data_IF_853899206142
#
_entry.id   IF_853899206142
#
_cell.length_a   1.000
_cell.length_b   1.000
_cell.length_c   1.000
_cell.angle_alpha   90.00
_cell.angle_beta   90.00
_cell.angle_gamma   90.00
#
_symmetry.space_group_name_H-M   'P 1'
#
loop_
_entity.id
_entity.type
_entity.pdbx_description
1 polymer ?
#
# COMPACT_ATOMS: atom_id res chain seq x y z
N UNK A 1 28.97 -50.58 41.05
CA UNK A 1 27.73 -49.13 40.75
C UNK A 1 27.94 -48.58 39.86
N UNK A 2 27.10 -48.26 38.79
CA UNK A 2 27.51 -47.19 37.82
C UNK A 2 26.94 -45.96 38.38
N UNK A 3 28.47 -44.94 38.19
CA UNK A 3 27.97 -43.45 38.65
C UNK A 3 27.19 -42.84 37.31
N UNK A 4 25.99 -42.38 37.84
CA UNK A 4 25.35 -41.49 36.92
C UNK A 4 26.17 -40.42 36.41
N UNK A 5 27.00 -40.25 35.73
CA UNK A 5 27.68 -39.02 35.27
C UNK A 5 26.37 -37.91 34.83
N UNK A 6 26.25 -36.93 35.44
CA UNK A 6 25.27 -36.18 35.74
C UNK A 6 25.20 -34.66 33.99
N UNK A 7 24.29 -34.96 33.67
CA UNK A 7 24.24 -34.18 32.45
C UNK A 7 24.61 -32.65 32.54
N UNK A 8 25.39 -32.26 31.62
CA UNK A 8 25.40 -30.36 31.73
C UNK A 8 23.97 -30.07 31.04
N UNK A 9 24.18 -28.60 32.12
CA UNK A 9 22.75 -27.90 31.81
C UNK A 9 23.27 -26.74 31.20
N UNK A 10 22.53 -26.72 29.91
CA UNK A 10 23.01 -24.71 29.56
C UNK A 10 22.02 -24.32 30.19
N UNK A 11 22.71 -23.20 30.49
CA UNK A 11 21.38 -22.00 31.20
C UNK A 11 21.52 -21.09 30.28
N UNK A 12 19.97 -20.68 29.50
CA UNK A 12 20.05 -19.89 28.48
C UNK A 12 19.32 -18.44 29.04
N UNK A 13 19.53 -17.45 29.00
CA UNK A 13 19.16 -15.98 28.96
C UNK A 13 17.51 -16.00 27.68
N UNK A 14 16.51 -15.68 28.18
CA UNK A 14 15.90 -15.35 27.63
C UNK A 14 15.02 -13.72 27.25
N UNK A 15 15.60 -12.99 26.55
CA UNK A 15 15.47 -11.90 26.26
C UNK A 15 13.80 -11.67 26.59
N UNK A 16 13.04 -10.51 27.03
CA UNK A 16 11.81 -10.10 26.82
C UNK A 16 11.93 -9.48 25.11
N UNK A 17 10.82 -9.70 24.77
CA UNK A 17 10.61 -9.77 23.17
C UNK A 17 9.35 -8.82 22.74
N UNK A 18 9.15 -7.73 22.19
CA UNK A 18 8.27 -7.34 21.85
C UNK A 18 7.64 -7.39 20.43
N UNK A 19 6.88 -7.68 20.08
CA UNK A 19 5.84 -8.03 19.11
C UNK A 19 5.11 -6.93 17.93
N UNK A 20 4.66 -6.79 17.07
CA UNK A 20 4.04 -5.32 16.41
C UNK A 20 3.93 -5.70 14.73
N UNK A 21 2.76 -5.58 14.27
CA UNK A 21 2.79 -5.62 13.10
C UNK A 21 3.18 -4.39 12.18
N UNK A 22 3.55 -4.19 10.87
CA UNK A 22 3.39 -2.71 10.03
C UNK A 22 2.43 -3.63 9.18
N UNK A 23 2.13 -2.42 8.64
CA UNK A 23 1.28 -2.07 7.49
C UNK A 23 1.88 -1.06 6.29
N UNK A 24 2.39 -0.94 5.04
CA UNK A 24 3.16 -0.05 4.38
C UNK A 24 1.68 0.08 3.67
N UNK A 25 2.19 1.64 3.18
CA UNK A 25 1.32 2.38 1.69
C UNK A 25 1.09 1.50 0.74
N UNK A 26 1.65 0.22 0.41
CA UNK A 26 1.63 -0.52 -0.41
C UNK A 26 0.52 -1.63 -0.39
N UNK A 27 0.19 -1.72 0.86
CA UNK A 27 -0.51 -2.81 1.46
C UNK A 27 0.00 -4.33 1.95
N UNK A 28 1.30 -4.38 1.84
CA UNK A 28 2.35 -5.00 2.31
C UNK A 28 2.03 -5.16 4.27
N UNK A 29 2.16 -5.86 4.88
CA UNK A 29 1.65 -6.31 6.00
C UNK A 29 3.19 -7.16 6.33
N UNK A 30 3.94 -6.87 6.96
CA UNK A 30 5.06 -7.37 8.08
C UNK A 30 5.32 -7.41 9.24
N UNK A 31 5.05 -8.45 10.20
CA UNK A 31 5.19 -8.68 10.88
C UNK A 31 6.65 -8.76 11.80
N UNK A 32 6.89 -7.68 12.80
CA UNK A 32 8.19 -7.40 13.46
C UNK A 32 8.22 -7.88 14.50
N UNK A 33 9.74 -8.18 15.31
CA UNK A 33 9.73 -8.47 16.55
C UNK A 33 10.83 -7.75 17.37
N UNK A 34 11.31 -7.22 18.08
CA UNK A 34 12.59 -6.69 19.00
C UNK A 34 12.92 -7.68 20.49
N UNK A 35 14.03 -7.92 20.70
CA UNK A 35 14.41 -8.59 21.60
C UNK A 35 15.09 -6.97 22.56
N UNK A 36 15.00 -7.04 23.95
CA UNK A 36 15.79 -6.26 24.56
C UNK A 36 17.28 -5.99 24.40
N UNK A 37 17.12 -4.95 24.16
CA UNK A 37 18.68 -3.95 23.59
C UNK A 37 18.69 -4.60 22.55
N UNK A 38 18.26 -5.07 21.15
CA UNK A 38 18.95 -5.62 20.04
C UNK A 38 17.97 -4.77 18.71
N UNK A 39 18.32 -4.66 17.72
CA UNK A 39 17.72 -4.54 16.45
C UNK A 39 16.27 -4.93 15.98
N UNK A 40 15.38 -4.45 15.68
CA UNK A 40 14.31 -5.06 15.00
C UNK A 40 14.67 -5.97 14.11
N UNK A 41 13.63 -6.96 14.12
CA UNK A 41 13.67 -8.22 13.05
C UNK A 41 12.49 -7.75 11.89
N UNK A 42 12.20 -8.44 10.85
CA UNK A 42 11.01 -8.53 10.70
C UNK A 42 10.80 -10.23 10.26
N UNK A 43 10.33 -10.84 10.81
CA UNK A 43 10.04 -12.01 10.61
C UNK A 43 9.57 -13.08 9.65
N UNK A 44 8.14 -12.07 9.05
CA UNK A 44 7.26 -12.25 7.88
C UNK A 44 6.91 -10.90 7.41
N UNK A 45 7.41 -11.11 5.84
CA UNK A 45 6.77 -10.39 5.29
C UNK A 45 4.96 -10.78 3.87
N UNK A 46 4.11 -9.91 4.69
CA UNK A 46 3.09 -10.79 3.33
C UNK A 46 2.35 -9.68 2.53
N UNK A 47 3.07 -9.97 1.32
CA UNK A 47 3.17 -8.90 -0.01
C UNK A 47 1.09 -8.82 -0.35
N UNK A 48 1.22 -7.62 -0.55
CA UNK A 48 -0.16 -7.06 -1.61
C UNK A 48 -0.19 -7.64 -2.74
N UNK A 49 -1.27 -8.45 -2.75
CA UNK A 49 -1.86 -9.56 -3.78
C UNK A 49 -3.02 -8.22 -4.26
N UNK A 50 -2.48 -7.79 -5.69
CA UNK A 50 -3.27 -6.79 -6.26
C UNK A 50 -4.11 -7.63 -7.14
N UNK A 51 -4.24 -8.82 -7.70
CA UNK A 51 -5.42 -9.61 -8.15
C UNK A 51 -6.64 -9.55 -7.40
N UNK A 52 -6.26 -9.68 -6.25
CA UNK A 52 -7.85 -9.78 -5.04
C UNK A 52 -7.50 -8.40 -4.52
N UNK A 53 -8.94 -7.66 -4.71
CA UNK A 53 -9.14 -6.56 -3.60
C UNK A 53 -9.42 -6.25 -2.32
N UNK A 54 -9.14 -7.80 -1.84
CA UNK A 54 -9.87 -8.35 0.17
C UNK A 54 -8.47 -8.19 0.58
N UNK A 55 -8.16 -7.42 1.72
CA UNK A 55 -7.23 -7.63 2.12
C UNK A 55 -7.39 -8.43 3.81
N UNK A 56 -8.80 -9.26 3.26
CA UNK A 56 -9.36 -9.89 4.72
C UNK A 56 -8.11 -11.30 4.65
N UNK A 57 -7.61 -11.71 4.09
CA UNK A 57 -7.29 -12.94 3.72
C UNK A 57 -5.06 -12.82 4.34
N UNK A 58 -4.93 -11.41 4.09
CA UNK A 58 -3.49 -11.12 4.62
C UNK A 58 -3.70 -11.20 5.80
N UNK A 59 -4.56 -9.99 6.47
CA UNK A 59 -4.88 -10.40 7.74
C UNK A 59 -5.05 -11.38 8.29
N UNK A 60 -5.88 -12.68 8.30
CA UNK A 60 -6.11 -13.97 8.60
C UNK A 60 -4.83 -14.83 8.63
N UNK A 61 -3.79 -14.52 7.62
CA UNK A 61 -2.78 -15.37 7.85
C UNK A 61 -2.28 -14.56 8.68
N UNK A 62 -1.93 -13.37 8.97
CA UNK A 62 -1.16 -12.74 10.16
C UNK A 62 -1.34 -12.62 11.44
N UNK A 63 -2.87 -13.12 11.75
CA UNK A 63 -3.40 -14.12 12.94
C UNK A 63 -3.08 -15.26 13.38
N UNK A 64 -2.77 -16.17 12.08
CA UNK A 64 -2.39 -16.98 11.96
C UNK A 64 -0.96 -17.55 12.84
N UNK A 65 -0.38 -16.47 11.88
CA UNK A 65 1.18 -16.39 12.49
C UNK A 65 1.18 -15.73 13.64
N UNK A 66 0.68 -14.99 14.21
CA UNK A 66 0.88 -14.27 15.56
C UNK A 66 0.71 -15.94 16.85
N UNK A 67 -0.42 -16.49 16.41
CA UNK A 67 -1.18 -17.78 16.86
C UNK A 67 0.16 -18.64 16.78
N UNK A 68 1.29 -18.67 16.21
CA UNK A 68 1.84 -19.93 15.50
C UNK A 68 3.69 -19.17 16.31
N UNK A 69 3.35 -17.79 16.65
CA UNK A 69 4.55 -17.76 17.64
C UNK A 69 4.14 -17.61 18.86
N UNK A 70 3.17 -18.04 19.62
CA UNK A 70 2.10 -17.72 21.37
C UNK A 70 1.94 -16.71 21.15
N UNK A 71 1.46 -15.68 20.57
CA UNK A 71 1.38 -14.60 20.44
C UNK A 71 -0.33 -14.69 21.11
N UNK A 72 -0.58 -14.37 22.65
CA UNK A 72 -2.04 -14.99 22.82
C UNK A 72 -3.13 -13.08 22.87
N UNK A 73 -2.13 -12.52 22.67
CA UNK A 73 -2.93 -10.81 22.82
C UNK A 73 -3.22 -10.80 21.09
N UNK A 74 -4.01 -9.36 21.02
CA UNK A 74 -4.12 -8.82 19.63
C UNK A 74 -2.49 -8.10 19.62
N UNK A 75 -1.97 -8.44 18.21
CA UNK A 75 -1.03 -7.63 17.99
C UNK A 75 -0.99 -6.18 17.92
N UNK A 76 -0.50 -5.33 18.05
CA UNK A 76 -0.41 -3.97 17.84
C UNK A 76 -0.09 -3.32 16.13
N UNK A 77 -1.00 -2.56 16.08
CA UNK A 77 0.08 -1.70 14.37
C UNK A 77 0.64 -0.48 14.73
N UNK A 78 1.67 -0.64 14.14
CA UNK A 78 2.52 0.58 13.92
C UNK A 78 2.65 1.28 12.75
N UNK A 79 3.18 2.58 12.26
CA UNK A 79 3.19 2.94 11.09
C UNK A 79 4.78 1.95 10.77
N UNK A 80 4.98 2.13 9.38
CA UNK A 80 5.77 1.71 8.64
C UNK A 80 7.42 3.02 9.10
N UNK A 81 8.14 2.98 9.02
CA UNK A 81 8.90 3.37 9.52
C UNK A 81 9.45 4.19 8.13
N UNK A 82 9.40 3.66 6.75
CA UNK A 82 9.39 4.09 5.61
C UNK A 82 8.20 5.07 5.42
N UNK A 83 6.89 4.72 5.64
CA UNK A 83 6.06 5.22 5.19
C UNK A 83 6.13 6.95 6.36
N UNK A 84 6.37 6.71 7.50
CA UNK A 84 6.65 7.79 8.38
C UNK A 84 7.66 8.72 7.69
N UNK A 85 8.70 8.41 7.09
CA UNK A 85 9.71 9.00 6.31
C UNK A 85 8.97 9.59 4.91
N UNK A 86 8.81 9.08 4.36
CA UNK A 86 7.76 9.60 3.24
C UNK A 86 7.07 10.82 3.48
N UNK A 87 5.68 10.55 4.67
CA UNK A 87 4.93 10.88 4.68
C UNK A 87 5.59 12.64 5.68
N UNK A 88 6.87 12.53 6.05
CA UNK A 88 8.29 13.98 6.54
C UNK A 88 8.00 14.10 5.60
N UNK A 89 8.81 13.98 4.52
CA UNK A 89 9.52 14.13 3.40
C UNK A 89 8.31 15.13 2.43
N UNK A 90 7.28 14.52 2.10
CA UNK A 90 5.94 14.94 1.36
C UNK A 90 5.54 16.08 2.35
N UNK A 91 5.35 16.19 3.27
CA UNK A 91 4.97 17.33 4.55
C UNK A 91 6.05 18.73 4.24
N UNK A 92 6.83 18.22 4.53
CA UNK A 92 8.16 19.24 4.24
C UNK A 92 7.81 20.54 3.12
N UNK A 93 7.92 21.55 4.06
CA UNK A 93 7.38 22.89 3.44
C UNK A 93 8.01 22.91 1.82
N UNK A 94 8.83 23.08 2.03
CA UNK A 94 9.73 23.01 0.74
C UNK A 94 9.30 22.16 -0.52
N UNK A 95 8.57 20.98 0.35
CA UNK A 95 8.36 20.21 -1.40
C UNK A 95 7.00 20.69 -1.27
N UNK A 96 5.99 21.04 -0.90
CA UNK A 96 4.73 21.99 -1.16
C UNK A 96 5.12 23.29 -2.01
N UNK A 97 5.80 24.04 -1.38
CA UNK A 97 6.39 25.21 -2.10
C UNK A 97 6.45 24.81 -3.75
N UNK A 98 7.59 23.96 -3.77
CA UNK A 98 7.83 23.98 -5.33
C UNK A 98 6.78 23.15 -5.73
N UNK A 99 5.65 22.13 -5.68
CA UNK A 99 5.11 21.17 -6.05
C UNK A 99 3.76 22.59 -6.36
N UNK A 100 3.83 23.79 -5.76
CA UNK A 100 3.07 24.70 -5.68
C UNK A 100 3.44 25.29 -6.98
N UNK A 101 4.80 26.18 -6.63
CA UNK A 101 5.24 26.62 -8.17
C UNK A 101 5.42 26.14 -9.75
N UNK A 102 5.41 24.82 -9.59
CA UNK A 102 5.38 24.09 -10.93
C UNK A 102 3.62 24.01 -11.17
N UNK A 103 2.73 23.90 -10.32
CA UNK A 103 1.40 24.03 -10.50
C UNK A 103 0.62 25.59 -11.11
N UNK A 104 1.38 26.24 -10.42
CA UNK A 104 1.03 28.09 -10.88
C UNK A 104 1.75 28.45 -12.18
N UNK A 105 3.34 27.25 -12.56
CA UNK A 105 3.93 27.89 -13.85
C UNK A 105 3.19 26.82 -14.84
N UNK A 106 2.60 25.92 -14.80
CA UNK A 106 1.95 24.60 -15.45
C UNK A 106 0.50 25.47 -15.68
N UNK A 107 -0.17 26.31 -14.91
CA UNK A 107 -1.39 27.25 -15.11
C UNK A 107 -1.44 28.39 -15.94
N UNK A 108 -0.23 28.92 -15.52
CA UNK A 108 0.33 29.82 -16.57
C UNK A 108 0.20 29.58 -18.38
N UNK A 109 1.05 28.62 -18.56
CA UNK A 109 1.59 27.99 -19.60
C UNK A 109 0.40 27.22 -20.60
N UNK A 110 -1.10 26.92 -19.82
CA UNK A 110 -2.32 26.33 -20.20
C UNK A 110 -3.14 27.81 -20.54
N UNK A 111 -2.88 29.32 -20.11
CA UNK A 111 -3.71 29.83 -20.03
C UNK A 111 -3.05 30.66 -20.98
N UNK A 112 -1.91 30.70 -21.29
CA UNK A 112 -1.08 31.13 -22.58
C UNK A 112 -1.45 30.01 -23.81
N UNK A 113 -2.22 28.94 -24.03
CA UNK A 113 -2.39 28.19 -24.88
C UNK A 113 -3.36 29.11 -25.57
N UNK A 114 -2.99 29.78 -26.87
CA UNK A 114 -3.90 30.38 -27.87
C UNK A 114 -4.47 29.30 -28.53
N UNK A 115 -6.11 30.10 -28.97
CA UNK A 115 -7.23 29.29 -29.32
C UNK A 115 -6.53 28.65 -30.95
N UNK A 116 -5.78 29.27 -31.66
CA UNK A 116 -5.43 28.24 -32.42
C UNK A 116 -4.46 26.80 -32.20
N UNK A 117 -3.74 27.64 -31.30
CA UNK A 117 -2.92 26.49 -30.43
C UNK A 117 -3.62 24.82 -29.98
N UNK A 118 -4.68 25.23 -29.35
CA UNK A 118 -6.09 24.63 -28.76
C UNK A 118 -6.54 23.47 -30.37
N UNK A 119 -6.54 24.40 -31.42
CA UNK A 119 -7.48 23.86 -32.69
C UNK A 119 -6.20 23.07 -33.51
N UNK A 120 -4.79 23.45 -33.20
CA UNK A 120 -3.66 22.65 -34.10
C UNK A 120 -3.47 21.16 -33.19
N UNK A 121 -4.20 21.35 -31.86
CA UNK A 121 -4.02 20.09 -31.06
C UNK A 121 -5.22 19.29 -31.37
N UNK A 122 -5.82 19.92 -31.59
CA UNK A 122 -7.30 18.60 -31.76
C UNK A 122 -7.72 18.44 -33.26
N UNK A 123 -6.71 19.04 -34.45
CA UNK A 123 -6.18 18.54 -35.51
C UNK A 123 -5.62 17.17 -34.89
N UNK A 124 -3.91 17.33 -34.77
CA UNK A 124 -3.06 16.91 -34.64
C UNK A 124 -3.49 15.13 -34.01
N UNK A 125 -4.45 15.54 -32.79
CA UNK A 125 -4.83 14.56 -31.99
C UNK A 125 -5.65 13.47 -32.82
N UNK A 126 -5.14 12.53 -33.45
CA UNK A 126 -6.01 11.58 -34.14
C UNK A 126 -7.15 11.11 -33.29
N UNK A 127 -8.41 11.03 -33.53
CA UNK A 127 -9.40 10.63 -33.29
C UNK A 127 -9.05 9.17 -32.08
N UNK A 128 -9.10 9.12 -30.79
CA UNK A 128 -8.53 8.23 -30.29
C UNK A 128 -9.97 6.75 -30.98
N UNK A 129 -9.26 5.84 -31.47
CA UNK A 129 -9.91 4.70 -31.92
C UNK A 129 -10.65 3.90 -31.36
N UNK A 130 -11.99 4.20 -30.81
CA UNK A 130 -12.58 3.81 -29.98
C UNK A 130 -13.10 1.86 -30.98
N UNK A 131 -12.66 1.34 -31.75
CA UNK A 131 -13.01 0.75 -32.66
C UNK A 131 -13.08 -1.22 -31.97
N UNK A 132 -11.71 -0.89 -30.93
CA UNK A 132 -11.34 -1.69 -29.90
C UNK A 132 -12.55 -2.06 -28.89
N UNK A 133 -12.90 -0.51 -28.57
CA UNK A 133 -14.18 -0.67 -27.16
C UNK A 133 -15.16 -0.81 -28.11
N UNK A 134 -15.50 -0.91 -29.10
CA UNK A 134 -17.26 -0.98 -29.68
C UNK A 134 -18.12 -1.73 -28.45
N UNK A 135 -17.78 -2.90 -28.31
CA UNK A 135 -18.96 -3.77 -27.26
C UNK A 135 -19.12 -3.26 -26.24
N UNK A 136 -17.73 -2.91 -25.64
CA UNK A 136 -18.32 -2.53 -23.76
C UNK A 136 -19.02 -0.99 -24.27
N UNK A 137 -19.14 -0.09 -24.95
CA UNK A 137 -19.34 0.59 -25.39
C UNK A 137 -20.86 0.60 -25.57
N UNK A 138 -21.01 -0.33 -26.56
CA UNK A 138 -22.57 -0.65 -26.75
C UNK A 138 -23.10 -1.23 -25.37
N UNK A 139 -22.56 -2.13 -24.77
CA UNK A 139 -22.98 -2.51 -23.29
C UNK A 139 -22.96 -1.68 -22.33
N UNK A 140 -22.35 -0.68 -22.28
CA UNK A 140 -21.96 0.36 -21.22
C UNK A 140 -23.74 1.67 -21.95
N UNK A 141 -24.03 1.76 -22.66
CA UNK A 141 -25.38 2.12 -23.43
C UNK A 141 -26.73 1.04 -23.13
N UNK A 142 -26.30 0.28 -23.05
CA UNK A 142 -27.53 -1.07 -23.19
C UNK A 142 -27.83 -0.92 -21.39
N UNK A 143 -27.38 -0.56 -20.67
CA UNK A 143 -26.97 -0.38 -19.01
C UNK A 143 -27.74 0.69 -18.77
N UNK A 144 -26.92 1.60 -19.04
CA UNK A 144 -27.79 3.50 -19.02
C UNK A 144 -29.18 3.42 -19.83
N UNK A 145 -29.55 2.57 -20.84
CA UNK A 145 -30.68 2.41 -21.24
C UNK A 145 -31.93 2.30 -20.56
N UNK A 146 -31.35 0.45 -19.95
CA UNK A 146 -32.03 0.00 -18.59
C UNK A 146 -32.36 0.50 -17.45
N UNK A 147 -31.19 1.50 -17.00
CA UNK A 147 -30.88 2.73 -16.05
C UNK A 147 -31.58 3.84 -16.09
N UNK A 148 -31.96 4.08 -17.50
CA UNK A 148 -32.94 5.49 -17.73
C UNK A 148 -34.18 5.08 -18.09
N UNK A 149 -34.90 3.59 -17.66
CA UNK A 149 -36.16 3.86 -18.36
C UNK A 149 -37.08 3.35 -17.10
N UNK A 150 -37.15 4.40 -16.25
CA UNK A 150 -38.11 4.68 -14.91
C UNK A 150 -38.37 6.36 -15.52
N UNK A 151 -39.23 6.61 -16.28
CA UNK A 151 -39.85 8.05 -16.67
C UNK A 151 -39.96 8.11 -18.63
N UNK A 152 -40.98 7.44 -18.86
CA UNK A 152 -41.95 7.82 -19.65
C UNK A 152 -43.30 7.65 -19.73
#
# INVERSE_FOLDING_TARGET
MSEKALQAVQIVKIYPTEYWYEKDMMGTMSLKAQHEGMHECTLVQIPYDYAYTSNAGQWALLQHLCKYFGLLKDIEQRPSKFDAELIRQATSVDAIDKTQERVEESAKNVHELSDERIIEIRQKTTPFDLSPWADTLAFARALLKEAGNQDA
#
